data_IF_459776643516
#
_entry.id   IF_459776643516
#
_cell.length_a   1.000
_cell.length_b   1.000
_cell.length_c   1.000
_cell.angle_alpha   90.00
_cell.angle_beta   90.00
_cell.angle_gamma   90.00
#
_symmetry.space_group_name_H-M   'P 1'
#
loop_
_entity.id
_entity.type
_entity.pdbx_description
1 polymer ?
#
# COMPACT_ATOMS: atom_id res chain seq x y z
N UNK A 1 4.79 28.32 1.24
CA UNK A 1 4.33 27.35 2.01
C UNK A 1 4.01 26.32 1.38
N UNK A 2 4.60 24.89 1.66
CA UNK A 2 4.63 23.56 1.15
C UNK A 2 3.48 22.43 0.25
N UNK A 3 3.01 22.76 -0.85
CA UNK A 3 2.22 21.92 -1.80
C UNK A 3 2.03 20.60 -0.76
N UNK A 4 0.73 20.40 0.27
CA UNK A 4 0.10 19.18 0.43
C UNK A 4 -1.12 19.54 -0.19
N UNK A 5 -1.44 18.55 -1.22
CA UNK A 5 -2.84 18.25 -1.37
C UNK A 5 -3.99 18.11 -0.27
N UNK A 6 -5.02 18.93 -0.37
CA UNK A 6 -5.94 18.91 0.78
C UNK A 6 -6.68 17.85 1.01
N UNK A 7 -6.13 16.62 0.02
CA UNK A 7 -7.09 15.16 -0.14
C UNK A 7 -6.70 14.93 1.26
N UNK A 8 -6.95 14.16 2.35
CA UNK A 8 -6.33 13.42 3.27
C UNK A 8 -6.27 12.07 2.76
N UNK A 9 -5.15 11.51 3.57
CA UNK A 9 -4.37 10.52 3.59
C UNK A 9 -5.71 9.09 3.05
N UNK A 10 -6.22 8.99 4.03
CA UNK A 10 -7.71 7.71 3.87
C UNK A 10 -8.20 7.72 2.14
N UNK A 11 -8.47 9.16 1.53
CA UNK A 11 -8.82 9.05 0.66
C UNK A 11 -8.18 9.34 -0.65
N UNK A 12 -6.46 9.42 -0.18
CA UNK A 12 -5.47 9.35 -1.29
C UNK A 12 -5.52 7.90 -1.24
N UNK A 13 -5.19 6.81 -0.71
CA UNK A 13 -4.80 5.16 -0.39
C UNK A 13 -6.60 4.79 -0.80
N UNK A 14 -7.85 5.52 -1.23
CA UNK A 14 -8.80 5.37 -1.31
C UNK A 14 -9.41 3.97 -0.88
N UNK A 15 -9.51 4.73 0.43
CA UNK A 15 -10.23 3.82 1.59
C UNK A 15 -11.79 4.53 1.10
N UNK A 16 -12.55 2.87 1.90
CA UNK A 16 -14.03 3.28 1.46
C UNK A 16 -14.41 2.60 2.74
N UNK A 17 -16.02 3.04 3.03
CA UNK A 17 -16.87 2.34 3.84
C UNK A 17 -17.27 0.99 3.12
N UNK A 18 -17.29 0.31 4.50
CA UNK A 18 -17.48 -1.44 4.53
C UNK A 18 -16.55 -2.55 3.85
N UNK A 19 -15.75 -1.34 3.66
CA UNK A 19 -14.06 -2.40 2.88
C UNK A 19 -13.76 -3.44 3.78
N UNK A 20 -12.97 -3.92 3.16
CA UNK A 20 -12.01 -4.61 4.35
C UNK A 20 -10.46 -4.34 3.60
N UNK A 21 -9.33 -4.29 4.53
CA UNK A 21 -8.25 -4.22 4.86
C UNK A 21 -6.91 -4.79 5.31
N UNK A 22 -6.17 -5.61 5.14
CA UNK A 22 -4.98 -5.67 5.45
C UNK A 22 -3.65 -4.84 5.87
N UNK A 23 -3.21 -4.60 6.98
CA UNK A 23 -2.10 -3.92 6.84
C UNK A 23 -0.67 -4.65 7.16
N UNK A 24 0.49 -4.86 6.39
CA UNK A 24 1.24 -6.13 6.53
C UNK A 24 2.48 -4.82 6.75
N UNK A 25 3.29 -4.91 8.09
CA UNK A 25 4.19 -4.63 8.18
C UNK A 25 4.58 -2.68 8.63
N UNK A 26 2.98 -2.15 8.65
CA UNK A 26 2.76 -0.67 8.85
C UNK A 26 3.28 -0.08 10.20
N UNK A 27 2.95 1.45 10.88
CA UNK A 27 3.74 1.64 11.32
C UNK A 27 2.64 1.18 12.98
N UNK A 28 2.89 1.93 13.87
CA UNK A 28 2.34 1.39 14.68
C UNK A 28 0.97 2.32 14.89
N UNK A 29 0.96 3.76 14.64
CA UNK A 29 -0.02 4.75 14.55
C UNK A 29 -0.57 4.46 13.10
N UNK A 30 -0.74 3.68 12.46
CA UNK A 30 -1.21 3.64 11.05
C UNK A 30 -2.32 3.98 10.58
N UNK A 31 -3.55 3.38 11.56
CA UNK A 31 -5.08 3.83 11.86
C UNK A 31 -5.21 5.05 12.09
N UNK A 32 -4.70 5.66 12.92
CA UNK A 32 -4.77 7.25 13.42
C UNK A 32 -4.04 8.04 12.23
N UNK A 33 -2.87 8.14 12.16
CA UNK A 33 -2.20 8.03 10.54
C UNK A 33 -3.60 8.35 9.42
N UNK A 34 -4.31 7.49 9.32
CA UNK A 34 -5.39 7.53 8.32
C UNK A 34 -6.65 8.62 8.73
N UNK A 35 -6.79 9.28 9.96
CA UNK A 35 -7.57 9.80 10.06
C UNK A 35 -9.09 9.77 9.50
N UNK A 36 -9.19 8.58 9.34
CA UNK A 36 -10.92 8.41 8.85
C UNK A 36 -11.94 8.80 9.76
N UNK A 37 -13.12 9.38 8.74
CA UNK A 37 -14.15 10.16 9.54
C UNK A 37 -15.00 9.28 10.24
N UNK A 38 -15.98 9.50 11.05
CA UNK A 38 -16.07 8.35 11.39
C UNK A 38 -17.93 8.04 10.76
N UNK A 39 -17.93 7.98 9.90
CA UNK A 39 -18.77 7.53 8.84
C UNK A 39 -18.38 6.35 7.67
N UNK A 40 -16.69 6.26 8.04
CA UNK A 40 -16.10 5.38 6.99
C UNK A 40 -16.02 4.42 7.73
N UNK A 41 -16.29 3.24 7.91
CA UNK A 41 -15.84 1.84 8.31
C UNK A 41 -15.32 0.95 7.83
N UNK A 42 -14.05 0.33 8.00
CA UNK A 42 -13.14 -0.41 7.56
C UNK A 42 -13.05 -1.31 8.52
N UNK A 43 -13.06 -2.60 7.81
CA UNK A 43 -12.92 -3.43 8.67
C UNK A 43 -11.11 -4.04 8.41
N UNK A 44 -10.85 -4.02 9.75
CA UNK A 44 -9.11 -4.81 9.44
C UNK A 44 -8.75 -5.53 9.93
N UNK A 45 -8.10 -6.87 8.76
CA UNK A 45 -8.03 -7.96 8.89
C UNK A 45 -7.10 -8.09 9.48
N UNK A 46 -7.13 -8.90 10.67
CA UNK A 46 -5.69 -9.60 11.96
C UNK A 46 -4.87 -10.53 11.21
N UNK A 47 -5.21 -11.14 9.69
CA UNK A 47 -3.99 -12.02 9.38
C UNK A 47 -4.74 -11.81 7.39
N UNK A 48 -3.63 -12.20 6.58
CA UNK A 48 -3.82 -12.42 5.55
C UNK A 48 -4.58 -13.67 5.01
N UNK A 49 -5.81 -13.52 4.15
CA UNK A 49 -6.78 -14.11 3.94
C UNK A 49 -6.75 -13.84 2.19
N UNK A 50 -7.42 -15.11 1.65
CA UNK A 50 -7.98 -15.13 -0.01
C UNK A 50 -8.91 -14.13 -0.17
N UNK A 51 -9.12 -13.70 -1.01
CA UNK A 51 -9.91 -13.12 -1.62
C UNK A 51 -10.01 -11.24 -1.35
N UNK A 52 -8.33 -11.11 -1.21
CA UNK A 52 -8.89 -9.46 -0.51
C UNK A 52 -8.63 -8.59 -1.08
N UNK A 53 -9.42 -7.38 -1.01
CA UNK A 53 -9.71 -6.07 -1.82
C UNK A 53 -8.62 -5.32 -1.47
N UNK A 54 -8.33 -5.28 -0.27
CA UNK A 54 -7.32 -3.97 0.07
C UNK A 54 -5.60 -4.81 0.73
N UNK A 55 -4.30 -4.77 0.51
CA UNK A 55 -3.60 -4.89 1.05
C UNK A 55 -2.84 -3.86 0.87
N UNK A 56 -2.27 -2.98 2.30
CA UNK A 56 -0.74 -2.59 2.31
C UNK A 56 0.05 -2.99 3.03
N UNK A 57 1.23 -3.20 1.98
CA UNK A 57 2.36 -3.85 2.33
C UNK A 57 3.53 -2.45 2.66
N UNK A 58 4.24 -2.54 3.94
CA UNK A 58 4.64 -1.82 4.32
C UNK A 58 6.63 -2.56 4.35
N UNK A 59 7.79 -2.68 2.95
CA UNK A 59 8.86 -2.93 3.39
C UNK A 59 9.88 -1.65 3.69
N UNK A 60 11.15 -2.44 4.08
CA UNK A 60 12.30 -1.76 4.62
C UNK A 60 13.82 -2.69 2.78
N UNK A 61 13.06 -3.97 3.36
CA UNK A 61 13.93 -4.97 2.54
C UNK A 61 13.30 -5.60 1.28
N UNK A 62 14.12 -5.38 0.34
CA UNK A 62 13.70 -5.80 -1.09
C UNK A 62 13.56 -7.62 -1.05
N UNK A 63 14.51 -7.93 -0.72
CA UNK A 63 13.85 -9.52 -0.48
C UNK A 63 13.00 -9.93 0.09
N UNK A 64 12.30 -8.99 1.36
CA UNK A 64 11.05 -9.12 1.73
C UNK A 64 9.94 -8.85 0.98
N UNK A 65 9.97 -7.65 0.17
CA UNK A 65 9.01 -7.02 -0.64
C UNK A 65 8.78 -8.13 -1.41
N UNK A 66 9.58 -8.69 -2.04
CA UNK A 66 9.54 -9.70 -3.60
C UNK A 66 8.46 -10.93 -2.93
N UNK A 67 9.39 -11.68 -1.72
CA UNK A 67 8.14 -12.52 -0.90
C UNK A 67 6.84 -12.31 -0.78
N UNK A 68 6.49 -11.38 -0.10
CA UNK A 68 5.59 -10.61 0.02
C UNK A 68 4.69 -10.27 -0.75
N UNK A 69 4.91 -9.57 -1.69
CA UNK A 69 3.82 -9.00 -3.32
C UNK A 69 3.44 -10.55 -3.84
N UNK A 70 4.75 -11.80 -3.96
CA UNK A 70 4.30 -12.26 -4.22
C UNK A 70 3.09 -13.49 -4.27
N UNK A 71 3.28 -13.39 -2.25
CA UNK A 71 2.16 -13.72 -1.27
C UNK A 71 0.74 -13.15 -1.84
N UNK A 72 0.92 -11.75 -1.77
CA UNK A 72 -0.27 -11.02 -1.79
C UNK A 72 -0.69 -10.92 -3.18
N UNK A 73 -0.24 -11.38 -4.00
CA UNK A 73 -0.73 -11.52 -5.44
C UNK A 73 -1.38 -12.14 -6.04
N UNK A 74 -0.73 -13.62 -5.44
CA UNK A 74 -1.91 -14.49 -5.11
C UNK A 74 -3.36 -14.83 -4.42
N UNK A 75 -3.64 -13.73 -3.67
CA UNK A 75 -4.67 -13.34 -2.90
C UNK A 75 -5.14 -12.21 -3.29
N UNK A 76 -5.16 -11.14 -3.52
CA UNK A 76 -5.67 -10.46 -4.47
C UNK A 76 -6.59 -10.31 -5.38
N UNK A 77 -8.09 -10.03 -5.26
CA UNK A 77 -8.89 -10.09 -5.93
C UNK A 77 -8.72 -9.48 -7.58
N UNK A 78 -9.17 -10.10 -8.52
CA UNK A 78 -9.02 -9.21 -9.96
C UNK A 78 -9.67 -7.61 -9.51
N UNK A 79 -9.07 -6.31 -9.67
CA UNK A 79 -9.46 -5.33 -9.61
C UNK A 79 -9.19 -4.36 -7.91
N UNK A 80 -8.69 -5.70 -7.23
CA UNK A 80 -8.02 -5.31 -5.71
C UNK A 80 -6.96 -4.56 -6.01
N UNK A 81 -6.52 -4.00 -4.62
CA UNK A 81 -5.72 -3.07 -4.66
C UNK A 81 -4.67 -3.58 -3.65
N UNK A 82 -3.38 -3.49 -4.12
CA UNK A 82 -1.80 -3.50 -3.09
C UNK A 82 -1.03 -2.18 -3.16
N UNK A 83 -1.01 -1.71 -2.16
CA UNK A 83 -0.59 -0.31 -1.90
C UNK A 83 0.81 -1.21 -0.96
N UNK A 84 1.86 -0.69 -1.73
CA UNK A 84 3.40 -0.84 -1.53
C UNK A 84 4.10 0.00 -1.15
N UNK A 85 4.21 0.70 0.43
CA UNK A 85 4.87 1.46 0.78
C UNK A 85 6.72 1.24 1.43
N UNK A 86 7.52 2.00 0.89
CA UNK A 86 9.01 1.82 1.58
C UNK A 86 9.61 3.42 2.16
N UNK A 87 10.34 3.36 2.86
CA UNK A 87 10.86 4.68 3.28
C UNK A 87 11.37 5.77 2.68
N UNK A 88 11.29 6.90 2.27
CA UNK A 88 11.81 8.30 2.11
C UNK A 88 13.32 8.02 2.37
N UNK A 89 14.06 8.30 0.75
CA UNK A 89 15.45 8.64 1.29
C UNK A 89 15.93 9.78 2.46
N UNK A 90 14.97 10.50 2.51
CA UNK A 90 15.02 11.72 4.06
C UNK A 90 14.98 11.02 4.91
N UNK A 91 14.19 10.20 5.04
CA UNK A 91 13.81 9.79 6.48
C UNK A 91 14.69 9.10 7.21
N UNK A 92 15.96 8.95 6.62
CA UNK A 92 17.28 8.66 7.90
C UNK A 92 16.55 7.03 8.17
N UNK A 93 15.45 6.41 7.89
CA UNK A 93 15.57 4.89 7.84
C UNK A 93 16.07 3.95 6.72
N UNK A 94 17.20 2.88 6.75
CA UNK A 94 17.70 2.14 6.05
C UNK A 94 16.94 1.34 5.17
N UNK A 95 17.25 1.55 3.99
CA UNK A 95 16.15 0.46 2.80
C UNK A 95 17.20 0.33 1.99
N UNK A 96 16.97 -0.79 1.07
CA UNK A 96 17.25 -0.93 -0.38
C UNK A 96 16.19 -0.96 -0.73
N UNK A 97 15.03 -0.52 -0.76
CA UNK A 97 13.86 -0.44 -1.83
C UNK A 97 13.61 1.55 -2.44
N UNK A 98 13.65 1.46 -3.90
CA UNK A 98 13.26 2.32 -4.40
C UNK A 98 11.88 2.07 -5.35
N UNK A 99 11.00 3.18 -5.76
CA UNK A 99 9.90 3.25 -6.51
C UNK A 99 10.25 2.08 -7.31
N UNK A 100 11.56 2.46 -8.73
CA UNK A 100 11.90 1.66 -9.35
C UNK A 100 12.03 -0.04 -9.39
N UNK A 101 12.43 -0.18 -7.76
CA UNK A 101 12.79 -1.91 -6.97
C UNK A 101 11.71 -2.43 -7.15
N UNK A 102 10.46 -1.31 -6.76
CA UNK A 102 9.02 -2.40 -6.64
C UNK A 102 8.46 -2.54 -7.70
N UNK A 103 8.46 -1.63 -8.85
CA UNK A 103 7.83 -1.37 -10.50
C UNK A 103 9.12 -2.63 -11.15
N UNK A 104 10.14 -3.22 -10.73
CA UNK A 104 10.72 -3.81 -11.29
C UNK A 104 10.55 -5.17 -10.84
N UNK A 105 10.21 -5.64 -9.32
CA UNK A 105 9.57 -6.74 -8.41
C UNK A 105 7.74 -6.72 -9.43
N UNK A 106 7.12 -5.87 -9.31
CA UNK A 106 5.95 -5.71 -9.36
C UNK A 106 5.02 -6.35 -10.34
N UNK A 107 5.55 -5.53 -11.75
CA UNK A 107 5.02 -5.58 -13.25
C UNK A 107 5.22 -6.76 -13.95
N UNK A 108 6.66 -7.58 -13.95
CA UNK A 108 6.51 -9.16 -14.00
C UNK A 108 5.59 -9.96 -13.48
N UNK A 109 4.87 -9.66 -12.29
CA UNK A 109 3.87 -10.23 -11.27
C UNK A 109 2.94 -10.16 -12.27
N UNK A 110 2.05 -9.07 -13.49
CA UNK A 110 1.22 -9.04 -14.05
C UNK A 110 0.47 -7.43 -13.14
N UNK A 111 1.28 -7.21 -12.01
CA UNK A 111 0.56 -5.88 -11.31
C UNK A 111 0.64 -4.68 -12.24
N UNK A 112 0.46 -3.63 -12.58
CA UNK A 112 0.45 -2.61 -13.22
C UNK A 112 0.12 -1.59 -11.70
N UNK A 113 1.56 -0.71 -12.06
CA UNK A 113 1.60 0.66 -11.02
C UNK A 113 0.54 1.94 -11.80
N UNK A 114 -0.09 2.56 -10.92
CA UNK A 114 -1.37 3.65 -11.16
C UNK A 114 -0.65 4.50 -10.91
N UNK A 115 -0.41 5.18 -9.29
CA UNK A 115 0.07 5.93 -8.72
C UNK A 115 0.79 6.12 -7.50
N UNK A 116 1.60 7.25 -7.29
CA UNK A 116 2.81 7.51 -6.20
C UNK A 116 2.23 8.09 -4.71
N UNK A 117 1.71 7.93 -3.76
CA UNK A 117 1.27 9.40 -2.48
C UNK A 117 2.97 9.08 -1.21
N UNK A 118 3.21 10.20 -1.10
CA UNK A 118 3.19 9.99 0.46
C UNK A 118 2.13 10.04 1.42
N UNK A 119 2.90 8.85 2.13
CA UNK A 119 1.95 8.60 3.31
C UNK A 119 2.29 9.03 4.41
N UNK A 120 3.12 9.54 5.00
CA UNK A 120 3.34 10.08 6.07
C UNK A 120 4.81 10.88 5.87
N UNK A 121 5.63 11.15 7.36
CA UNK A 121 7.00 11.86 6.44
C UNK A 121 8.03 10.91 6.50
N UNK A 122 7.54 9.78 6.76
CA UNK A 122 8.66 8.36 6.32
C UNK A 122 8.69 7.60 5.42
N UNK A 123 7.06 7.33 5.32
CA UNK A 123 6.54 6.32 4.13
C UNK A 123 6.49 7.09 2.54
N UNK A 124 6.86 6.45 1.86
CA UNK A 124 6.38 6.75 0.04
C UNK A 124 5.47 5.60 0.22
N UNK A 125 4.09 5.67 -0.75
CA UNK A 125 3.05 4.29 -1.17
C UNK A 125 3.49 4.48 -3.00
N UNK A 126 3.24 3.48 -3.34
CA UNK A 126 2.89 3.09 -4.58
C UNK A 126 1.82 2.04 -4.68
N UNK A 127 0.74 2.39 -5.68
CA UNK A 127 -0.35 1.86 -5.84
C UNK A 127 -0.27 0.82 -7.12
N UNK A 128 -0.17 -0.45 -6.60
CA UNK A 128 -0.66 -2.00 -7.51
C UNK A 128 -1.89 -2.21 -7.45
N UNK A 129 -2.35 -2.62 -8.82
CA UNK A 129 -3.54 -3.79 -9.42
C UNK A 129 -3.39 -4.55 -10.31
N UNK A 130 -4.47 -5.58 -10.42
CA UNK A 130 -4.50 -6.93 -10.78
C UNK A 130 -4.75 -6.25 -12.57
N UNK A 131 -3.47 -6.17 -13.79
CA UNK A 131 -3.93 -5.99 -15.09
C UNK A 131 -5.01 -6.63 -15.21
N UNK A 132 -6.24 -5.95 -15.81
CA UNK A 132 -7.28 -6.61 -16.51
C UNK A 132 -7.00 -7.15 -17.67
N UNK A 133 -6.97 -8.26 -17.87
CA UNK A 133 -7.35 -8.88 -19.04
C UNK A 133 -8.49 -8.49 -19.84
N UNK A 134 -8.49 -8.00 -20.96
CA UNK A 134 -10.09 -7.48 -21.92
C UNK A 134 -9.70 -8.70 -22.91
#
# INVERSE_FOLDING_TARGET
MAGYSGTPLWKKLGYKTEMSAYIDGGPSNYRSLLALPADVGVTWLPRAKSDMEFVHLFATSNSKLKRKLEYYRERIVPGGVIWVSWPKKSSGVKSDITEDVIRAVALPMGLVDVKVCAVDEVWSGLKLMIRRTG
#
